data_IF_320892147988
#
_entry.id   IF_320892147988
#
_cell.length_a   1.000
_cell.length_b   1.000
_cell.length_c   1.000
_cell.angle_alpha   90.00
_cell.angle_beta   90.00
_cell.angle_gamma   90.00
#
_symmetry.space_group_name_H-M   'P 1'
#
loop_
_entity.id
_entity.type
_entity.pdbx_description
1 polymer ?
#
# COMPACT_ATOMS: atom_id res chain seq x y z
N UNK A 1 14.92 33.27 53.73
CA UNK A 1 13.53 34.13 53.27
C UNK A 1 13.43 33.65 51.65
N UNK A 2 14.08 32.35 51.19
CA UNK A 2 13.31 31.21 51.25
C UNK A 2 11.80 31.63 50.31
N UNK A 3 11.66 30.88 48.98
CA UNK A 3 10.40 30.92 48.23
C UNK A 3 10.61 29.43 47.94
N UNK A 4 9.94 28.76 49.28
CA UNK A 4 9.29 27.41 48.86
C UNK A 4 8.69 27.16 47.56
N UNK A 5 9.20 25.91 47.02
CA UNK A 5 8.13 25.02 46.14
C UNK A 5 6.95 24.57 46.70
N UNK A 6 5.82 25.04 46.25
CA UNK A 6 4.36 24.43 46.92
C UNK A 6 3.92 23.24 45.53
N UNK A 7 4.61 21.86 46.26
CA UNK A 7 3.93 20.55 45.87
C UNK A 7 3.27 20.14 46.73
N UNK A 8 1.67 20.06 46.26
CA UNK A 8 0.37 19.50 46.78
C UNK A 8 -0.23 18.53 45.60
N UNK A 9 -1.36 17.67 45.75
CA UNK A 9 -0.75 16.01 45.66
C UNK A 9 -1.53 15.13 44.69
N UNK A 10 -0.97 13.92 44.70
CA UNK A 10 -1.54 13.02 43.66
C UNK A 10 -3.23 12.55 44.34
N UNK A 11 -4.43 12.57 43.23
CA UNK A 11 -5.48 11.48 43.66
C UNK A 11 -5.64 10.47 42.60
N UNK A 12 -5.48 9.38 42.86
CA UNK A 12 -5.94 7.94 42.36
C UNK A 12 -6.64 7.61 41.17
N UNK A 13 -6.04 6.29 41.06
CA UNK A 13 -5.99 5.23 39.80
C UNK A 13 -7.46 4.95 39.92
N UNK A 14 -7.65 4.49 39.05
CA UNK A 14 -8.59 3.09 38.42
C UNK A 14 -8.62 3.21 36.60
N UNK A 15 -8.89 2.14 36.06
CA UNK A 15 -8.56 0.41 36.13
C UNK A 15 -7.63 0.16 35.27
N UNK A 16 -6.52 -0.09 34.75
CA UNK A 16 -5.68 -0.96 34.01
C UNK A 16 -6.07 -2.35 33.97
N UNK A 17 -7.15 -2.38 32.64
CA UNK A 17 -7.80 -3.85 32.52
C UNK A 17 -9.22 -3.79 31.54
N UNK A 18 -8.53 -3.82 30.43
CA UNK A 18 -9.41 -3.82 29.16
C UNK A 18 -8.38 -4.12 27.64
N UNK A 19 -7.64 -4.11 27.71
CA UNK A 19 -6.33 -4.64 26.16
C UNK A 19 -6.06 -5.42 26.39
N UNK A 20 -5.92 -6.58 27.41
CA UNK A 20 -5.49 -7.97 27.42
C UNK A 20 -6.13 -9.02 26.92
N UNK A 21 -7.48 -8.90 27.19
CA UNK A 21 -8.90 -9.81 27.10
C UNK A 21 -9.12 -9.85 25.52
N UNK A 22 -8.69 -8.69 24.59
CA UNK A 22 -8.59 -8.60 22.97
C UNK A 22 -7.75 -9.85 22.57
N UNK A 23 -6.57 -9.68 22.90
CA UNK A 23 -5.58 -10.68 22.54
C UNK A 23 -5.57 -11.86 22.44
N UNK A 24 -6.26 -12.37 23.72
CA UNK A 24 -6.61 -14.06 23.52
C UNK A 24 -8.00 -14.24 22.83
N UNK A 25 -8.78 -13.51 22.84
CA UNK A 25 -9.89 -13.80 21.81
C UNK A 25 -9.84 -13.65 20.23
N UNK A 26 -8.99 -13.12 19.62
CA UNK A 26 -8.32 -13.41 18.35
C UNK A 26 -8.01 -14.53 17.47
N UNK A 27 -7.26 -15.21 19.06
CA UNK A 27 -6.09 -16.64 18.62
C UNK A 27 -7.49 -17.75 18.53
N UNK A 28 -8.80 -17.64 19.50
CA UNK A 28 -9.51 -18.41 20.06
C UNK A 28 -10.75 -18.76 18.94
N UNK A 29 -10.79 -17.37 17.93
CA UNK A 29 -11.98 -17.59 16.69
C UNK A 29 -11.04 -18.07 15.37
N UNK A 30 -9.89 -18.52 15.88
CA UNK A 30 -9.40 -18.48 14.45
C UNK A 30 -9.45 -20.51 14.37
N UNK A 31 -8.71 -20.75 15.56
CA UNK A 31 -9.18 -22.04 15.97
C UNK A 31 -10.15 -22.82 15.68
N UNK A 32 -11.11 -22.63 16.34
CA UNK A 32 -12.68 -22.43 16.20
C UNK A 32 -13.33 -22.48 14.92
N UNK A 33 -12.81 -22.14 13.96
CA UNK A 33 -12.75 -22.07 12.37
C UNK A 33 -12.60 -22.68 11.81
N UNK A 34 -11.19 -23.10 12.03
CA UNK A 34 -10.61 -24.64 11.44
C UNK A 34 -11.54 -25.54 11.82
N UNK A 35 -11.60 -25.77 13.31
CA UNK A 35 -11.99 -27.45 13.78
C UNK A 35 -13.52 -27.16 13.04
N UNK A 36 -14.34 -26.28 12.98
CA UNK A 36 -15.52 -26.32 12.26
C UNK A 36 -15.89 -26.61 10.86
N UNK A 37 -14.68 -26.39 10.22
CA UNK A 37 -15.03 -26.66 8.49
C UNK A 37 -14.09 -27.67 8.34
N UNK A 38 -13.44 -28.11 9.39
CA UNK A 38 -13.20 -29.82 9.48
C UNK A 38 -14.00 -31.05 10.10
N UNK A 39 -15.59 -30.40 9.99
CA UNK A 39 -16.55 -31.60 10.74
C UNK A 39 -17.81 -31.88 9.59
N UNK A 40 -17.23 -30.72 8.42
CA UNK A 40 -18.37 -31.16 7.56
C UNK A 40 -17.43 -32.08 6.42
N UNK A 41 -17.27 -33.14 6.16
CA UNK A 41 -16.70 -34.51 5.37
C UNK A 41 -17.20 -35.49 5.28
N UNK A 42 -18.12 -36.50 4.47
CA UNK A 42 -18.83 -37.70 4.79
C UNK A 42 -17.41 -38.47 4.70
N UNK A 43 -17.06 -39.47 5.66
CA UNK A 43 -16.63 -40.50 5.84
C UNK A 43 -16.81 -41.62 5.21
N UNK A 44 -16.35 -41.87 3.99
CA UNK A 44 -16.62 -43.09 3.16
C UNK A 44 -15.35 -44.15 3.27
N UNK A 45 -16.11 -44.85 4.65
CA UNK A 45 -15.39 -45.99 5.10
C UNK A 45 -14.65 -47.24 3.77
N UNK A 46 -13.67 -47.54 3.85
CA UNK A 46 -13.04 -48.40 3.12
C UNK A 46 -11.70 -49.10 3.75
N UNK A 47 -11.53 -50.12 4.37
CA UNK A 47 -11.25 -51.18 4.72
C UNK A 47 -11.61 -52.35 5.62
N UNK A 48 -11.47 -53.18 4.88
CA UNK A 48 -11.01 -55.10 5.01
C UNK A 48 -11.46 -55.22 6.32
N UNK A 49 -12.53 -55.81 6.66
CA UNK A 49 -11.99 -57.77 6.88
C UNK A 49 -12.97 -58.79 6.32
N UNK A 50 -12.72 -59.74 5.45
CA UNK A 50 -11.93 -61.08 5.42
C UNK A 50 -12.43 -61.85 6.56
N UNK A 51 -13.25 -62.66 6.26
CA UNK A 51 -13.30 -64.19 6.43
C UNK A 51 -14.72 -64.26 5.54
N UNK A 52 -14.31 -65.95 5.63
CA UNK A 52 -15.28 -66.65 5.02
C UNK A 52 -16.52 -66.53 3.88
N UNK A 53 -16.58 -67.52 2.67
CA UNK A 53 -16.18 -68.75 2.30
C UNK A 53 -17.33 -69.13 1.22
N UNK A 54 -16.96 -69.82 0.43
CA UNK A 54 -17.88 -70.66 -0.65
C UNK A 54 -18.09 -70.65 -2.24
N UNK A 55 -17.22 -71.07 -3.06
CA UNK A 55 -17.92 -71.10 -4.56
C UNK A 55 -17.37 -69.75 -5.30
N UNK A 56 -16.41 -70.96 -6.06
CA UNK A 56 -16.32 -71.71 -7.19
C UNK A 56 -16.81 -71.25 -8.84
N UNK A 57 -16.24 -71.51 -10.01
CA UNK A 57 -16.27 -71.46 -10.93
C UNK A 57 -15.52 -69.94 -11.71
N UNK A 58 -14.01 -70.09 -12.43
CA UNK A 58 -14.16 -70.52 -13.22
C UNK A 58 -14.25 -69.93 -14.78
N UNK A 59 -13.11 -69.68 -15.68
CA UNK A 59 -13.01 -69.76 -17.00
C UNK A 59 -12.98 -68.92 -18.02
N UNK A 60 -11.08 -69.04 -18.29
CA UNK A 60 -10.77 -68.78 -19.39
C UNK A 60 -10.26 -67.25 -19.58
N UNK A 61 -9.07 -66.95 -19.56
CA UNK A 61 -8.09 -66.75 -21.18
C UNK A 61 -8.10 -66.19 -21.92
N UNK A 62 -7.15 -65.52 -22.23
CA UNK A 62 -6.15 -64.97 -23.98
C UNK A 62 -6.54 -63.94 -24.49
N UNK A 63 -5.90 -62.15 -23.84
CA UNK A 63 -4.26 -62.39 -24.92
C UNK A 63 -4.76 -61.64 -26.49
N UNK A 64 -4.03 -60.65 -26.47
CA UNK A 64 -3.52 -60.48 -27.83
C UNK A 64 -3.92 -59.58 -29.00
N UNK A 65 -3.00 -58.77 -29.64
CA UNK A 65 -2.80 -58.05 -30.80
C UNK A 65 -3.51 -57.67 -32.28
N UNK A 66 -3.89 -56.73 -32.50
CA UNK A 66 -3.41 -56.20 -33.84
C UNK A 66 -4.42 -55.90 -34.62
N UNK A 67 -4.20 -54.56 -34.82
CA UNK A 67 -3.80 -53.56 -36.06
C UNK A 67 -5.45 -53.82 -37.55
N UNK A 68 -6.01 -52.47 -37.82
CA UNK A 68 -5.96 -51.77 -38.95
C UNK A 68 -7.55 -52.36 -39.71
N UNK A 69 -8.36 -51.60 -40.89
CA UNK A 69 -8.97 -51.10 -41.77
C UNK A 69 -9.87 -51.85 -41.90
N UNK A 70 -11.61 -51.37 -42.43
CA UNK A 70 -12.08 -50.10 -42.92
C UNK A 70 -13.35 -50.47 -42.85
N UNK A 71 -14.23 -49.60 -42.62
CA UNK A 71 -15.49 -49.23 -43.47
C UNK A 71 -16.32 -50.29 -44.03
N UNK A 72 -18.05 -50.27 -43.67
CA UNK A 72 -19.04 -50.09 -44.50
C UNK A 72 -20.20 -49.92 -43.64
N UNK A 73 -21.07 -48.85 -44.14
CA UNK A 73 -22.54 -48.90 -44.14
C UNK A 73 -23.77 -49.28 -42.73
N UNK A 74 -24.20 -48.17 -42.20
CA UNK A 74 -25.59 -48.37 -41.48
C UNK A 74 -26.22 -47.96 -40.61
N UNK A 75 -26.69 -46.79 -40.96
CA UNK A 75 -27.57 -45.78 -40.54
C UNK A 75 -28.51 -46.35 -39.73
N UNK A 76 -28.89 -46.26 -38.50
CA UNK A 76 -30.11 -45.91 -37.83
C UNK A 76 -29.71 -44.73 -36.66
N UNK A 77 -31.34 -43.65 -36.50
CA UNK A 77 -31.58 -42.60 -35.81
C UNK A 77 -31.69 -43.66 -34.53
N UNK A 78 -31.11 -42.89 -33.15
CA UNK A 78 -31.60 -43.10 -31.78
C UNK A 78 -30.88 -41.95 -31.67
N UNK A 79 -31.82 -40.43 -31.39
CA UNK A 79 -31.71 -39.48 -30.39
C UNK A 79 -31.61 -40.09 -29.18
N UNK A 80 -30.65 -39.91 -28.42
CA UNK A 80 -30.69 -39.69 -26.93
C UNK A 80 -29.79 -38.55 -26.82
N UNK A 81 -30.48 -37.63 -26.40
CA UNK A 81 -29.93 -36.00 -25.57
C UNK A 81 -29.32 -36.69 -24.54
N UNK A 82 -27.94 -36.49 -24.49
CA UNK A 82 -26.90 -36.83 -23.57
C UNK A 82 -26.77 -35.29 -23.35
N UNK A 83 -27.22 -34.53 -22.13
CA UNK A 83 -27.23 -33.39 -21.32
C UNK A 83 -25.42 -33.41 -21.32
N UNK A 84 -24.75 -32.53 -22.19
CA UNK A 84 -23.71 -32.27 -22.21
C UNK A 84 -23.03 -31.78 -20.60
N UNK A 85 -22.45 -32.80 -20.07
CA UNK A 85 -22.12 -32.33 -18.75
C UNK A 85 -21.08 -30.95 -18.97
N UNK A 86 -22.11 -29.77 -18.00
CA UNK A 86 -21.13 -28.54 -18.46
C UNK A 86 -19.81 -28.52 -17.81
N UNK A 87 -18.56 -28.27 -17.81
CA UNK A 87 -17.62 -28.34 -16.93
C UNK A 87 -17.73 -27.83 -15.76
N UNK A 88 -17.83 -28.30 -14.94
CA UNK A 88 -17.82 -27.65 -13.24
C UNK A 88 -16.31 -27.50 -13.25
N UNK A 89 -16.53 -25.90 -13.20
CA UNK A 89 -15.08 -25.54 -12.77
C UNK A 89 -14.83 -25.11 -11.51
N UNK A 90 -14.74 -25.98 -10.85
CA UNK A 90 -14.39 -26.23 -9.59
C UNK A 90 -12.77 -24.86 -9.41
N UNK A 91 -13.54 -23.80 -9.42
CA UNK A 91 -12.23 -22.35 -9.02
C UNK A 91 -13.36 -21.72 -7.88
N UNK A 92 -13.38 -21.92 -6.81
CA UNK A 92 -14.64 -21.01 -5.91
C UNK A 92 -13.73 -20.82 -4.46
N UNK A 93 -13.21 -21.48 -3.78
CA UNK A 93 -12.73 -21.31 -2.62
C UNK A 93 -11.68 -20.88 -2.30
N UNK A 94 -10.10 -20.99 -3.20
CA UNK A 94 -9.12 -21.02 -2.39
C UNK A 94 -8.19 -19.66 -3.25
N UNK A 95 -8.71 -19.35 -4.50
CA UNK A 95 -8.24 -18.55 -5.89
C UNK A 95 -9.09 -16.99 -4.80
N UNK A 96 -10.14 -17.04 -4.45
CA UNK A 96 -10.56 -15.80 -3.71
C UNK A 96 -10.01 -15.32 -2.16
N UNK A 97 -9.43 -16.52 -1.66
CA UNK A 97 -9.33 -16.43 -0.27
C UNK A 97 -7.35 -15.38 -0.85
N UNK A 98 -6.56 -16.20 -1.51
CA UNK A 98 -5.39 -15.67 -1.93
C UNK A 98 -5.44 -14.05 -2.84
N UNK A 99 -6.57 -13.98 -3.39
CA UNK A 99 -6.88 -12.63 -3.49
C UNK A 99 -6.85 -11.74 -2.61
N UNK A 100 -7.64 -11.69 -1.60
CA UNK A 100 -7.57 -10.89 -0.44
C UNK A 100 -6.33 -10.96 0.31
N UNK A 101 -5.28 -11.79 0.55
CA UNK A 101 -4.35 -11.47 1.76
C UNK A 101 -3.29 -10.23 1.15
N UNK A 102 -3.49 -9.38 -0.04
CA UNK A 102 -2.83 -8.39 -0.62
C UNK A 102 -3.21 -7.49 -0.50
N UNK A 103 -5.11 -7.54 0.44
CA UNK A 103 -5.42 -6.17 0.42
C UNK A 103 -5.40 -5.70 2.10
N UNK A 104 -5.61 -4.30 2.30
CA UNK A 104 -5.03 -3.66 3.18
C UNK A 104 -6.36 -3.65 4.13
N UNK A 105 -6.40 -3.57 5.45
CA UNK A 105 -7.10 -3.75 6.52
C UNK A 105 -8.45 -2.52 5.53
N UNK A 106 -8.17 -1.30 5.30
CA UNK A 106 -8.84 -0.83 4.99
C UNK A 106 -9.96 -0.56 3.73
N UNK A 107 -9.15 -1.67 2.61
CA UNK A 107 -9.47 -1.93 1.63
C UNK A 107 -10.67 -3.48 1.97
N UNK A 108 -10.05 -4.01 3.10
CA UNK A 108 -11.04 -5.09 3.59
C UNK A 108 -12.11 -4.70 3.29
N UNK A 109 -12.73 -3.30 4.88
CA UNK A 109 -13.37 -2.73 4.74
C UNK A 109 -14.32 -2.31 3.93
N UNK A 110 -13.46 -1.35 3.16
CA UNK A 110 -14.97 -1.36 1.75
C UNK A 110 -15.69 -2.73 1.45
N UNK A 111 -14.84 -3.67 1.13
CA UNK A 111 -15.84 -4.84 0.67
C UNK A 111 -16.60 -5.55 1.53
N UNK A 112 -16.32 -5.35 3.15
CA UNK A 112 -17.43 -5.59 3.99
C UNK A 112 -18.78 -4.55 3.81
N UNK A 113 -18.32 -3.24 3.89
CA UNK A 113 -19.27 -2.09 3.80
C UNK A 113 -19.86 -2.34 2.41
N UNK A 114 -19.38 -3.12 1.15
CA UNK A 114 -19.99 -2.98 0.22
C UNK A 114 -21.00 -4.67 0.03
N UNK A 115 -20.91 -5.52 1.08
CA UNK A 115 -21.80 -6.83 1.38
C UNK A 115 -22.59 -6.35 2.14
N UNK A 116 -22.46 -5.03 3.47
CA UNK A 116 -23.36 -4.56 3.86
C UNK A 116 -24.81 -4.16 3.07
N UNK A 117 -24.32 -3.39 2.50
CA UNK A 117 -24.96 -2.57 1.64
C UNK A 117 -25.95 -3.67 0.81
N UNK A 118 -25.55 -4.85 0.24
CA UNK A 118 -25.89 -5.51 -0.50
C UNK A 118 -26.95 -6.85 0.52
N UNK A 119 -26.72 -6.55 1.73
CA UNK A 119 -27.26 -7.29 2.80
C UNK A 119 -29.10 -6.12 2.90
N UNK A 120 -28.60 -4.78 3.07
CA UNK A 120 -29.19 -3.96 3.39
C UNK A 120 -30.36 -3.53 2.29
N UNK A 121 -29.85 -3.63 0.68
CA UNK A 121 -30.74 -3.65 -0.31
C UNK A 121 -31.33 -5.37 -0.40
N UNK A 122 -31.57 -6.14 0.17
CA UNK A 122 -32.12 -7.46 0.01
C UNK A 122 -31.13 -8.23 -0.88
N UNK A 123 -30.16 -7.79 -1.72
CA UNK A 123 -29.65 -8.33 -2.82
C UNK A 123 -28.67 -9.44 -2.61
N UNK A 124 -28.59 -10.74 -3.68
CA UNK A 124 -28.24 -11.99 -3.61
C UNK A 124 -26.38 -11.72 -3.91
N UNK A 125 -26.23 -10.47 -4.10
CA UNK A 125 -24.65 -10.75 -5.00
C UNK A 125 -24.57 -9.06 -4.62
N UNK A 126 -22.78 -9.25 -4.73
CA UNK A 126 -21.88 -7.95 -4.29
C UNK A 126 -21.75 -7.27 -5.92
N UNK A 127 -22.84 -5.72 -6.66
CA UNK A 127 -22.19 -5.62 -7.90
C UNK A 127 -21.22 -4.14 -7.64
N UNK A 128 -21.02 -3.83 -8.59
CA UNK A 128 -19.78 -2.55 -8.94
C UNK A 128 -20.53 -1.35 -8.21
N UNK A 129 -21.65 -0.82 -8.37
CA UNK A 129 -22.05 0.16 -7.52
C UNK A 129 -21.84 -0.14 -6.03
N UNK A 130 -22.41 -0.90 -5.40
CA UNK A 130 -22.02 -1.43 -4.11
C UNK A 130 -20.94 -1.53 -3.44
N UNK A 131 -19.57 -1.40 -4.65
CA UNK A 131 -18.46 -1.57 -4.07
C UNK A 131 -18.53 -0.05 -4.37
N UNK A 132 -18.30 0.54 -5.13
CA UNK A 132 -18.12 2.17 -5.05
C UNK A 132 -18.77 2.90 -3.60
N UNK A 133 -19.79 2.65 -3.70
CA UNK A 133 -20.74 3.24 -2.38
C UNK A 133 -20.12 2.50 -1.02
N UNK A 134 -19.09 1.14 -1.38
CA UNK A 134 -18.11 0.74 0.09
C UNK A 134 -17.12 1.69 -0.02
N UNK A 135 -16.53 2.54 -1.18
CA UNK A 135 -15.69 2.73 -1.25
C UNK A 135 -15.47 4.65 -0.27
N UNK A 136 -16.94 4.85 -1.01
CA UNK A 136 -17.55 5.94 -0.30
C UNK A 136 -17.60 6.33 1.16
N UNK A 137 -18.04 4.64 1.39
CA UNK A 137 -18.29 4.67 2.77
C UNK A 137 -16.70 4.72 3.99
N UNK A 138 -15.68 4.22 3.40
CA UNK A 138 -14.66 4.47 3.97
C UNK A 138 -13.87 5.63 3.93
N UNK A 139 -14.74 6.59 5.18
CA UNK A 139 -14.02 8.00 4.89
C UNK A 139 -12.55 8.30 5.44
N UNK A 140 -11.85 7.03 5.54
CA UNK A 140 -10.56 6.74 5.43
C UNK A 140 -9.70 6.60 4.28
N UNK A 141 -8.10 7.25 4.02
CA UNK A 141 -7.16 6.71 3.15
C UNK A 141 -7.38 8.09 1.90
N UNK A 142 -6.35 7.98 1.05
CA UNK A 142 -6.69 8.77 -0.47
C UNK A 142 -8.40 8.80 -0.57
N UNK A 143 -8.66 7.73 -0.86
CA UNK A 143 -10.04 7.86 -1.46
C UNK A 143 -11.51 8.31 -0.75
N UNK A 144 -11.15 8.45 0.68
CA UNK A 144 -12.04 9.37 1.81
C UNK A 144 -11.58 10.97 1.36
N UNK A 145 -10.23 11.26 1.31
CA UNK A 145 -9.89 12.37 1.23
C UNK A 145 -10.46 13.11 0.01
N UNK A 146 -10.01 12.37 -1.59
CA UNK A 146 -10.89 12.89 -2.39
C UNK A 146 -12.47 13.03 -2.34
N UNK A 147 -13.17 11.87 -2.19
CA UNK A 147 -14.84 11.94 -1.91
C UNK A 147 -14.91 13.59 -1.52
N UNK A 148 -13.92 14.01 -0.08
CA UNK A 148 -14.77 15.02 0.39
C UNK A 148 -14.55 16.22 0.27
N UNK A 149 -13.45 16.21 -0.78
CA UNK A 149 -13.03 17.10 -1.62
C UNK A 149 -14.26 17.43 -2.86
N UNK A 150 -14.71 16.93 -2.80
CA UNK A 150 -16.04 17.04 -4.14
C UNK A 150 -17.15 17.01 -3.04
N UNK A 151 -17.77 17.16 -1.94
CA UNK A 151 -18.46 17.02 -1.20
C UNK A 151 -19.36 15.84 -0.98
N UNK A 152 -18.67 15.10 -1.49
CA UNK A 152 -19.82 13.52 -1.09
C UNK A 152 -19.75 13.10 0.05
N UNK A 153 -21.02 12.55 0.51
CA UNK A 153 -21.40 11.41 1.41
C UNK A 153 -22.02 10.70 1.47
N UNK A 154 -21.44 9.75 2.25
CA UNK A 154 -22.41 8.30 2.04
C UNK A 154 -23.92 8.06 1.99
N UNK A 155 -24.94 9.21 2.75
CA UNK A 155 -25.96 9.22 2.49
C UNK A 155 -26.34 9.85 1.25
N UNK A 156 -25.97 10.49 0.26
CA UNK A 156 -26.24 10.69 -1.27
C UNK A 156 -25.65 9.59 -2.22
N UNK A 157 -24.59 8.61 -1.61
CA UNK A 157 -24.11 7.77 -2.44
C UNK A 157 -25.18 6.56 -2.01
N UNK A 158 -25.72 6.23 -1.09
CA UNK A 158 -26.50 5.65 -0.96
C UNK A 158 -28.15 5.84 -1.75
N UNK A 159 -28.18 6.91 -1.17
CA UNK A 159 -29.83 7.21 -2.15
C UNK A 159 -29.40 6.86 -3.66
N UNK A 160 -28.13 7.76 -4.38
CA UNK A 160 -27.61 6.84 -5.57
C UNK A 160 -28.21 5.35 -6.22
N UNK A 161 -27.53 4.80 -5.23
CA UNK A 161 -27.38 3.53 -5.20
C UNK A 161 -28.72 2.63 -4.73
N UNK A 162 -29.84 3.34 -4.19
CA UNK A 162 -31.08 2.99 -4.03
C UNK A 162 -31.98 3.17 -5.16
N UNK A 163 -32.31 4.33 -6.25
CA UNK A 163 -32.36 4.41 -7.27
C UNK A 163 -32.18 4.03 -8.97
N UNK A 164 -30.89 3.34 -8.37
CA UNK A 164 -30.14 2.69 -9.31
C UNK A 164 -30.46 0.77 -9.20
N UNK A 165 -30.52 0.41 -8.20
CA UNK A 165 -30.41 -0.95 -8.12
C UNK A 165 -32.06 -1.45 -7.82
N UNK A 166 -32.21 -0.67 -6.73
CA UNK A 166 -34.37 -1.20 -5.82
C UNK A 166 -33.81 -2.07 -5.14
N UNK A 167 -34.51 -2.42 -4.41
CA UNK A 167 -34.74 -3.23 -3.52
C UNK A 167 -35.32 -4.78 -4.06
N UNK A 168 -34.26 -5.26 -3.70
CA UNK A 168 -33.62 -7.17 -3.81
C UNK A 168 -35.36 -7.94 -3.98
N UNK A 169 -34.95 -9.40 -3.99
CA UNK A 169 -35.68 -10.42 -3.49
C UNK A 169 -35.86 -10.84 -2.27
N UNK A 170 -34.84 -10.09 -1.31
CA UNK A 170 -34.90 -9.93 0.15
C UNK A 170 -34.01 -11.43 0.69
N UNK A 171 -33.61 -12.12 -0.10
CA UNK A 171 -33.08 -13.75 0.30
C UNK A 171 -31.77 -13.22 0.21
N UNK A 172 -31.16 -13.31 1.22
CA UNK A 172 -30.09 -12.93 1.11
C UNK A 172 -28.83 -14.08 1.62
N UNK A 173 -28.11 -14.62 1.13
CA UNK A 173 -27.40 -15.67 1.28
C UNK A 173 -26.29 -15.72 2.47
N UNK A 174 -25.95 -16.21 3.62
CA UNK A 174 -25.29 -16.65 4.58
C UNK A 174 -23.37 -15.84 4.03
N UNK A 175 -23.30 -16.48 2.91
CA UNK A 175 -22.34 -15.65 2.17
C UNK A 175 -22.58 -15.51 0.52
N UNK A 176 -22.42 -14.06 0.89
CA UNK A 176 -22.88 -12.87 -0.27
C UNK A 176 -21.51 -13.19 -1.60
N UNK A 177 -21.71 -13.68 -2.28
CA UNK A 177 -20.78 -13.49 -3.71
C UNK A 177 -20.62 -12.44 -4.67
N UNK A 178 -19.31 -12.19 -4.95
CA UNK A 178 -19.67 -10.87 -5.99
C UNK A 178 -19.88 -11.17 -6.81
N UNK A 179 -20.23 -10.04 -8.30
CA UNK A 179 -21.00 -10.35 -9.21
C UNK A 179 -19.49 -10.24 -10.06
N UNK A 180 -19.60 -10.83 -11.55
CA UNK A 180 -18.76 -11.34 -12.49
C UNK A 180 -17.59 -10.02 -12.93
N UNK A 181 -18.60 -8.68 -12.61
CA UNK A 181 -18.01 -7.35 -12.99
C UNK A 181 -16.94 -7.07 -11.76
N UNK A 182 -18.04 -7.22 -10.57
CA UNK A 182 -17.18 -7.04 -8.85
C UNK A 182 -15.78 -7.69 -8.52
N UNK A 183 -15.91 -8.72 -9.58
CA UNK A 183 -14.60 -9.90 -9.29
C UNK A 183 -13.58 -9.14 -10.04
N UNK A 184 -13.95 -8.71 -11.47
CA UNK A 184 -13.22 -8.29 -12.21
C UNK A 184 -12.05 -7.20 -11.68
N UNK A 185 -12.82 -5.85 -11.06
CA UNK A 185 -12.46 -4.69 -10.56
C UNK A 185 -11.78 -5.06 -9.29
N UNK A 186 -11.90 -5.89 -8.94
CA UNK A 186 -11.00 -6.34 -7.60
C UNK A 186 -10.08 -6.38 -8.37
N UNK A 187 -9.63 -7.73 -9.53
CA UNK A 187 -8.56 -8.03 -9.86
C UNK A 187 -7.12 -7.00 -10.48
N UNK A 188 -8.40 -6.36 -11.30
CA UNK A 188 -7.94 -4.88 -12.33
C UNK A 188 -6.94 -4.21 -10.93
N UNK A 189 -7.86 -3.96 -9.83
CA UNK A 189 -7.25 -3.13 -8.30
C UNK A 189 -5.94 -3.56 -7.93
N UNK A 190 -5.48 -4.43 -8.47
CA UNK A 190 -4.15 -5.27 -7.99
C UNK A 190 -3.18 -5.14 -9.23
N UNK A 191 -3.42 -5.07 -10.36
CA UNK A 191 -2.51 -4.10 -11.23
C UNK A 191 -2.47 -2.82 -11.45
N UNK A 192 -3.47 -1.73 -10.57
CA UNK A 192 -3.47 -0.77 -10.30
C UNK A 192 -2.59 -0.44 -8.99
N UNK A 193 -2.56 -1.20 -7.98
CA UNK A 193 -1.23 -1.45 -7.15
C UNK A 193 -0.03 -1.39 -7.56
N UNK A 194 0.16 -2.63 -8.54
CA UNK A 194 1.42 -2.78 -8.84
C UNK A 194 1.97 -1.41 -10.05
N UNK A 195 1.23 -0.80 -10.56
CA UNK A 195 1.61 0.38 -11.08
C UNK A 195 1.84 1.07 -10.74
N UNK A 196 1.38 1.73 -9.24
CA UNK A 196 1.85 2.35 -8.47
C UNK A 196 3.03 2.27 -7.57
N UNK A 197 3.69 1.05 -7.80
CA UNK A 197 4.24 -0.08 -7.02
C UNK A 197 4.44 0.46 -5.54
N UNK A 198 2.76 -0.11 -5.30
CA UNK A 198 2.38 -0.51 -3.86
C UNK A 198 2.32 -1.99 -3.00
N UNK A 199 2.89 -1.98 -2.12
CA UNK A 199 2.60 -3.46 -1.49
C UNK A 199 1.62 -3.75 -1.40
N UNK A 200 0.65 -3.20 -0.77
CA UNK A 200 -0.78 -3.38 -0.50
C UNK A 200 -1.77 -2.97 -1.45
N UNK A 201 -2.89 -3.36 -0.84
CA UNK A 201 -3.75 -2.56 -2.13
C UNK A 201 -4.88 -1.78 -1.08
N UNK A 202 -5.03 -0.65 -1.51
CA UNK A 202 -5.37 0.26 -0.31
C UNK A 202 -7.27 0.55 -1.58
N UNK A 203 -8.12 1.31 -1.01
CA UNK A 203 -9.22 1.69 -1.01
C UNK A 203 -9.20 2.32 -2.15
N UNK A 204 -8.69 3.31 -2.38
CA UNK A 204 -8.10 4.07 -3.91
C UNK A 204 -7.85 3.36 -4.97
N UNK A 205 -7.42 2.37 -4.67
CA UNK A 205 -6.72 1.56 -6.28
C UNK A 205 -8.04 0.63 -6.41
N UNK A 206 -8.58 0.34 -5.62
CA UNK A 206 -9.60 0.01 -5.90
C UNK A 206 -10.77 0.99 -6.60
N UNK A 207 -10.79 2.06 -6.19
CA UNK A 207 -12.00 3.32 -7.24
C UNK A 207 -11.37 2.98 -8.56
N UNK A 208 -10.08 3.46 -8.68
CA UNK A 208 -9.00 3.66 -10.32
C UNK A 208 -9.61 2.50 -10.81
N UNK A 209 -9.82 1.58 -10.44
CA UNK A 209 -9.97 0.20 -11.46
C UNK A 209 -11.69 0.34 -11.94
N UNK A 210 -12.56 0.99 -10.83
CA UNK A 210 -13.88 0.60 -11.50
C UNK A 210 -13.96 2.27 -12.64
N UNK A 211 -13.09 3.30 -12.31
CA UNK A 211 -13.58 4.27 -13.26
C UNK A 211 -12.64 4.36 -14.30
N UNK A 212 -11.92 3.18 -14.33
CA UNK A 212 -10.85 2.92 -15.62
C UNK A 212 -12.29 2.37 -16.30
N UNK A 213 -12.78 1.61 -16.57
CA UNK A 213 -13.44 0.74 -17.09
C UNK A 213 -15.05 0.96 -17.72
N UNK A 214 -15.03 2.36 -17.30
CA UNK A 214 -16.52 3.33 -17.48
C UNK A 214 -17.48 1.91 -17.43
N UNK A 215 -17.96 1.77 -16.62
CA UNK A 215 -18.88 0.70 -15.91
C UNK A 215 -20.28 2.16 -15.93
N UNK A 216 -21.50 1.35 -16.96
CA UNK A 216 -22.25 2.65 -16.94
C UNK A 216 -23.30 2.71 -15.26
N UNK A 217 -23.25 1.85 -14.32
CA UNK A 217 -23.88 1.96 -12.99
C UNK A 217 -23.39 2.30 -12.19
N UNK A 218 -22.05 2.32 -11.98
CA UNK A 218 -20.87 2.96 -11.23
C UNK A 218 -20.57 4.87 -11.65
N UNK A 219 -20.74 5.14 -13.17
CA UNK A 219 -20.97 5.90 -13.32
C UNK A 219 -21.93 7.07 -13.08
N UNK A 220 -23.37 6.19 -13.24
CA UNK A 220 -24.58 7.16 -13.14
C UNK A 220 -24.31 7.17 -11.86
N UNK A 221 -24.14 6.68 -10.44
CA UNK A 221 -23.73 6.72 -9.07
C UNK A 221 -22.61 8.30 -8.77
N UNK A 222 -21.55 8.63 -10.17
CA UNK A 222 -20.95 9.24 -9.68
C UNK A 222 -21.44 11.01 -10.40
N UNK A 223 -21.96 10.52 -11.41
CA UNK A 223 -22.80 11.93 -12.20
C UNK A 223 -24.13 12.51 -11.02
N UNK A 224 -24.95 11.52 -10.64
CA UNK A 224 -25.82 11.90 -9.70
C UNK A 224 -25.18 12.50 -8.36
N UNK A 225 -23.88 11.97 -7.74
CA UNK A 225 -23.11 12.77 -7.01
C UNK A 225 -22.23 14.46 -7.45
N UNK A 226 -22.74 14.70 -8.82
CA UNK A 226 -21.62 15.55 -9.19
C UNK A 226 -20.17 15.40 -9.84
N UNK A 227 -19.74 14.14 -9.69
CA UNK A 227 -18.38 14.14 -9.67
C UNK A 227 -18.09 14.08 -10.73
N UNK A 228 -16.82 14.60 -11.35
CA UNK A 228 -16.10 14.91 -12.34
C UNK A 228 -15.27 13.80 -12.63
N UNK A 229 -15.48 13.21 -13.70
CA UNK A 229 -15.04 11.46 -13.67
C UNK A 229 -13.24 11.60 -14.18
N UNK A 230 -13.52 12.59 -15.11
CA UNK A 230 -11.95 13.06 -15.66
C UNK A 230 -11.22 13.43 -14.86
N UNK A 231 -11.70 14.62 -14.08
CA UNK A 231 -10.69 15.01 -12.89
C UNK A 231 -10.08 14.23 -11.58
N UNK A 232 -11.59 13.00 -11.21
CA UNK A 232 -10.81 12.29 -9.92
C UNK A 232 -10.04 11.58 -10.52
N UNK A 233 -9.16 10.83 -11.17
CA UNK A 233 -8.53 10.20 -11.49
C UNK A 233 -6.59 10.97 -11.08
N UNK A 234 -7.01 12.12 -11.89
CA UNK A 234 -5.75 13.03 -11.68
C UNK A 234 -6.21 13.21 -10.03
N UNK A 235 -7.15 13.74 -9.51
CA UNK A 235 -7.09 13.97 -7.91
C UNK A 235 -6.59 12.90 -6.46
N UNK A 236 -6.81 11.87 -7.28
CA UNK A 236 -6.54 10.51 -6.83
C UNK A 236 -4.84 10.38 -6.86
N UNK A 237 -4.54 10.73 -7.75
CA UNK A 237 -2.88 10.62 -8.19
C UNK A 237 -2.32 11.64 -7.40
N UNK A 238 -2.75 13.02 -7.70
CA UNK A 238 -2.19 14.05 -6.83
C UNK A 238 -2.11 13.78 -5.52
N UNK A 239 -3.30 13.35 -4.57
CA UNK A 239 -3.45 13.00 -3.15
C UNK A 239 -2.45 12.26 -2.88
N UNK A 240 -2.17 10.70 -3.76
CA UNK A 240 -0.94 9.42 -3.87
C UNK A 240 0.24 10.49 -3.69
N UNK A 241 0.34 11.25 -4.31
CA UNK A 241 1.77 11.85 -4.69
C UNK A 241 1.99 12.34 -3.39
N UNK A 242 0.67 13.48 -2.55
CA UNK A 242 0.68 14.09 -1.78
C UNK A 242 1.10 13.37 -0.53
N UNK A 243 0.31 12.12 -0.41
CA UNK A 243 0.50 10.95 0.42
C UNK A 243 2.08 10.27 0.61
N UNK A 244 2.35 10.07 -0.78
CA UNK A 244 3.77 9.58 -0.80
C UNK A 244 5.02 10.58 -0.12
N UNK A 245 4.18 11.97 -0.85
CA UNK A 245 5.15 13.57 0.01
C UNK A 245 5.08 13.29 1.46
N UNK A 246 4.26 12.64 2.30
CA UNK A 246 3.90 12.86 3.59
C UNK A 246 3.88 11.03 4.14
N UNK A 247 3.91 10.39 3.66
CA UNK A 247 4.53 8.87 4.55
C UNK A 247 5.90 8.30 3.39
N UNK A 248 5.98 9.06 2.62
CA UNK A 248 7.27 8.48 1.51
C UNK A 248 8.33 9.47 1.32
N UNK A 249 9.08 10.07 2.06
CA UNK A 249 10.37 10.70 1.69
C UNK A 249 11.44 9.82 0.83
N UNK A 250 11.15 8.75 -0.05
CA UNK A 250 12.28 7.74 -0.25
C UNK A 250 11.33 7.14 -1.65
N UNK A 251 12.39 7.42 -2.67
CA UNK A 251 12.21 6.44 -3.95
C UNK A 251 10.54 6.39 -5.04
N UNK A 252 10.64 6.91 -6.21
CA UNK A 252 11.41 6.93 -7.11
C UNK A 252 11.16 7.47 -8.61
N UNK A 253 12.19 8.34 -9.16
CA UNK A 253 12.04 9.00 -10.14
C UNK A 253 11.66 8.15 -11.60
N UNK A 254 11.51 9.07 -12.77
CA UNK A 254 11.86 8.13 -13.68
C UNK A 254 10.69 7.73 -15.05
N UNK A 255 9.53 8.19 -15.43
CA UNK A 255 10.04 8.58 -16.77
C UNK A 255 8.95 9.85 -17.24
N UNK A 256 8.93 10.98 -17.69
CA UNK A 256 8.65 11.36 -19.35
C UNK A 256 6.85 11.78 -19.03
N UNK A 257 6.26 12.93 -18.88
CA UNK A 257 5.31 13.49 -19.11
C UNK A 257 5.35 14.87 -19.31
N UNK A 258 5.73 15.94 -19.85
CA UNK A 258 5.53 17.43 -19.90
C UNK A 258 4.29 17.63 -19.53
N UNK A 259 4.49 18.71 -18.50
CA UNK A 259 3.67 19.87 -18.32
C UNK A 259 2.77 20.21 -17.25
N UNK A 260 2.77 20.10 -16.09
CA UNK A 260 2.05 21.80 -15.53
C UNK A 260 2.45 22.02 -14.42
N UNK A 261 2.77 23.27 -14.03
CA UNK A 261 3.11 24.10 -12.96
C UNK A 261 3.38 23.93 -11.45
N UNK A 262 4.66 23.42 -11.40
CA UNK A 262 5.62 23.10 -9.97
C UNK A 262 4.78 24.41 -9.75
N UNK A 263 4.48 23.70 -8.07
CA UNK A 263 4.09 24.66 -6.76
C UNK A 263 5.31 25.49 -6.63
N UNK A 264 5.07 27.19 -6.91
CA UNK A 264 5.60 28.20 -6.47
C UNK A 264 6.61 28.11 -5.74
N UNK A 265 7.95 27.89 -5.53
CA UNK A 265 9.16 27.20 -4.45
C UNK A 265 9.15 26.37 -4.98
N UNK A 266 10.49 26.07 -6.25
CA UNK A 266 11.55 25.04 -6.11
C UNK A 266 12.01 24.95 -4.31
N UNK A 267 12.11 24.22 -3.79
CA UNK A 267 13.14 24.27 -2.30
C UNK A 267 14.53 25.32 -2.66
N UNK A 268 14.68 26.27 -1.79
CA UNK A 268 16.25 26.76 -2.19
C UNK A 268 17.20 25.81 -2.05
N UNK A 269 16.95 24.96 -1.05
CA UNK A 269 18.04 23.76 -0.67
C UNK A 269 17.94 22.68 -1.92
N UNK A 270 17.14 22.59 -2.45
CA UNK A 270 17.17 21.55 -4.35
C UNK A 270 17.88 22.38 -5.04
N UNK A 271 17.96 23.53 -5.20
CA UNK A 271 18.72 24.75 -6.35
C UNK A 271 20.09 25.04 -6.05
N UNK A 272 20.25 24.88 -4.46
CA UNK A 272 21.73 24.94 -4.07
C UNK A 272 22.81 24.19 -3.90
N UNK A 273 21.57 22.93 -3.00
CA UNK A 273 22.17 21.79 -2.63
C UNK A 273 22.68 20.53 -3.42
N UNK A 274 23.58 19.69 -2.64
CA UNK A 274 23.43 18.43 -3.58
C UNK A 274 23.67 17.59 -2.27
N UNK A 275 22.51 16.82 -2.00
CA UNK A 275 21.88 15.34 -1.28
C UNK A 275 23.02 14.40 -1.09
N UNK A 276 23.95 14.29 -0.52
CA UNK A 276 25.14 13.65 -0.35
C UNK A 276 24.13 11.91 0.41
N UNK A 277 23.32 12.17 1.03
CA UNK A 277 22.54 10.84 1.68
C UNK A 277 21.91 10.38 0.72
N UNK A 278 21.52 10.85 -0.29
CA UNK A 278 20.72 10.55 -1.59
C UNK A 278 21.67 9.57 -2.37
N UNK A 279 22.82 10.45 -2.93
CA UNK A 279 24.04 10.35 -3.58
C UNK A 279 24.71 8.99 -3.00
N UNK A 280 24.65 9.08 -1.67
CA UNK A 280 24.81 7.26 -0.79
C UNK A 280 24.19 6.27 -0.99
N UNK A 281 22.72 6.86 -0.87
CA UNK A 281 21.68 5.59 -1.06
C UNK A 281 21.92 4.76 -2.63
N UNK A 282 21.92 5.87 -3.60
CA UNK A 282 22.28 5.58 -4.79
C UNK A 282 23.29 4.44 -5.23
N UNK A 283 24.94 4.76 -4.11
CA UNK A 283 26.00 4.13 -4.22
C UNK A 283 26.35 4.93 -5.26
N UNK A 284 26.67 6.32 -5.54
CA UNK A 284 27.62 7.19 -6.43
C UNK A 284 28.19 7.47 -5.70
N UNK A 285 28.88 7.75 -4.43
CA UNK A 285 29.87 7.55 -3.72
C UNK A 285 31.08 6.69 -3.14
N UNK A 286 32.25 7.08 -3.22
CA UNK A 286 33.21 6.29 -3.14
C UNK A 286 33.13 5.27 -2.10
N UNK A 287 33.66 4.26 -1.60
CA UNK A 287 33.74 3.71 -0.19
C UNK A 287 35.27 4.33 0.78
N UNK A 288 35.31 5.12 1.50
CA UNK A 288 35.64 5.69 2.26
C UNK A 288 36.82 4.70 2.95
N UNK A 289 37.87 4.63 2.85
CA UNK A 289 38.79 3.56 3.59
C UNK A 289 39.94 4.23 4.71
N UNK A 290 39.64 3.71 6.00
CA UNK A 290 40.78 4.07 6.83
C UNK A 290 40.30 5.19 8.02
N UNK A 291 39.15 5.65 7.63
CA UNK A 291 39.08 7.18 8.79
C UNK A 291 37.18 6.77 9.46
N UNK A 292 37.57 5.32 9.79
CA UNK A 292 36.17 5.47 11.08
C UNK A 292 36.44 6.04 12.07
N UNK A 293 37.54 6.22 12.60
CA UNK A 293 37.66 6.78 14.09
C UNK A 293 37.03 8.38 13.65
N UNK A 294 37.18 8.95 13.07
CA UNK A 294 37.26 10.27 12.28
C UNK A 294 35.71 10.56 12.20
N UNK A 295 34.80 9.78 11.53
CA UNK A 295 33.44 9.47 11.44
C UNK A 295 32.98 9.30 12.47
N UNK A 296 33.38 8.45 13.75
CA UNK A 296 32.43 8.30 15.17
C UNK A 296 32.38 9.46 15.73
N UNK A 297 33.90 10.04 15.68
CA UNK A 297 33.67 11.57 16.68
C UNK A 297 33.00 12.86 15.58
N UNK A 298 32.78 12.52 14.57
CA UNK A 298 31.70 13.41 14.25
C UNK A 298 30.38 12.70 14.54
N UNK A 299 30.10 11.55 14.73
CA UNK A 299 28.83 11.06 15.23
C UNK A 299 28.38 11.51 16.37
N UNK A 300 29.67 11.56 17.33
CA UNK A 300 29.85 11.89 18.82
C UNK A 300 29.46 13.27 18.90
N UNK A 301 29.86 14.10 18.10
CA UNK A 301 29.52 15.44 18.53
C UNK A 301 28.28 16.21 17.70
N UNK A 302 27.62 15.07 17.11
CA UNK A 302 26.47 15.78 16.25
C UNK A 302 25.26 14.97 17.70
N UNK A 303 25.21 14.23 18.21
CA UNK A 303 24.57 13.71 19.24
C UNK A 303 24.99 14.51 20.34
N UNK A 304 25.39 15.56 20.37
CA UNK A 304 25.78 16.43 21.93
C UNK A 304 24.45 17.37 21.98
N UNK A 305 23.82 17.73 23.10
CA UNK A 305 22.74 18.61 23.15
C UNK A 305 23.07 20.27 23.44
N UNK A 306 24.72 20.69 23.27
CA UNK A 306 25.16 21.94 23.33
C UNK A 306 26.67 21.47 22.68
N UNK A 307 26.63 22.06 21.44
CA UNK A 307 27.87 22.67 20.46
C UNK A 307 28.20 21.29 19.62
N UNK A 308 26.94 21.32 19.36
CA UNK A 308 26.53 19.61 18.67
C UNK A 308 27.23 19.99 17.09
N UNK A 309 27.69 21.03 16.34
CA UNK A 309 28.65 20.99 15.53
C UNK A 309 30.03 21.06 15.32
N UNK A 310 30.09 19.61 13.91
CA UNK A 310 31.52 19.10 14.15
C UNK A 310 31.79 20.25 13.04
N UNK A 311 33.68 20.24 13.15
CA UNK A 311 34.49 20.98 12.29
C UNK A 311 35.76 20.21 12.09
N UNK A 312 35.45 19.99 10.53
CA UNK A 312 36.97 19.42 9.94
C UNK A 312 38.56 20.24 10.32
N UNK A 313 39.29 20.04 10.59
CA UNK A 313 40.40 20.75 10.38
C UNK A 313 41.77 19.42 9.90
N UNK A 314 42.40 20.37 9.31
CA UNK A 314 43.70 19.68 8.35
C UNK A 314 43.93 20.13 7.30
N UNK A 315 45.24 20.36 6.91
CA UNK A 315 45.90 20.75 5.47
C UNK A 315 44.90 20.61 4.83
N UNK A 316 44.68 21.30 3.41
CA UNK A 316 44.15 21.13 2.37
C UNK A 316 44.45 20.20 1.69
N UNK A 317 43.81 19.53 0.92
CA UNK A 317 43.71 18.24 -0.20
C UNK A 317 43.82 17.03 0.68
N UNK A 318 43.53 17.08 2.30
CA UNK A 318 43.43 15.82 2.50
C UNK A 318 42.17 14.77 2.65
N UNK A 319 41.20 15.51 1.97
CA UNK A 319 39.99 15.06 1.72
C UNK A 319 38.71 15.26 2.89
N UNK A 320 38.52 16.28 3.60
CA UNK A 320 37.97 16.69 4.59
C UNK A 320 36.76 16.09 4.27
N UNK A 321 35.84 16.49 2.86
CA UNK A 321 35.14 16.19 1.98
C UNK A 321 34.59 14.98 2.19
N UNK A 322 35.51 13.88 1.52
CA UNK A 322 35.58 12.63 1.96
C UNK A 322 35.06 11.68 3.06
N UNK A 323 34.99 12.48 3.93
CA UNK A 323 34.96 12.47 5.62
C UNK A 323 32.90 12.76 5.88
N UNK A 324 32.79 13.90 5.08
CA UNK A 324 31.16 14.02 5.21
C UNK A 324 30.59 13.44 4.41
N UNK A 325 31.32 12.57 3.47
CA UNK A 325 30.67 11.83 2.34
C UNK A 325 30.75 10.34 2.80
N UNK A 326 31.73 9.94 3.91
CA UNK A 326 31.64 8.61 4.68
C UNK A 326 30.38 8.69 6.04
N UNK A 327 30.08 10.01 6.10
CA UNK A 327 28.97 10.29 7.23
C UNK A 327 28.27 9.82 6.96
N UNK A 328 27.56 10.46 5.57
CA UNK A 328 26.42 10.10 4.50
C UNK A 328 26.49 8.73 4.50
N UNK A 329 26.99 8.12 3.86
CA UNK A 329 27.11 6.53 4.07
C UNK A 329 26.89 5.92 5.05
N UNK A 330 27.24 6.00 6.43
CA UNK A 330 26.81 5.73 7.45
C UNK A 330 25.38 5.70 7.69
N UNK A 331 24.82 7.46 7.29
CA UNK A 331 23.71 7.41 7.63
C UNK A 331 22.50 6.20 6.80
N UNK A 332 23.14 6.24 5.34
CA UNK A 332 22.02 5.77 4.20
C UNK A 332 22.47 4.36 5.10
N UNK A 333 23.49 3.58 5.36
CA UNK A 333 23.15 2.20 5.79
C UNK A 333 22.43 2.00 7.10
N UNK A 334 22.18 3.37 7.73
CA UNK A 334 21.04 3.14 9.04
C UNK A 334 22.41 2.84 10.56
N UNK A 335 24.07 2.51 10.01
CA UNK A 335 24.49 2.61 11.22
C UNK A 335 25.36 3.83 11.97
N UNK A 336 24.05 4.29 12.01
CA UNK A 336 24.20 5.70 13.30
C UNK A 336 22.98 5.50 14.29
N UNK A 337 23.53 6.19 15.52
CA UNK A 337 22.35 6.23 16.71
C UNK A 337 21.22 6.83 16.02
N UNK A 338 19.71 6.29 16.85
CA UNK A 338 18.95 6.52 15.97
C UNK A 338 18.61 8.04 15.96
N UNK A 339 18.67 9.39 16.69
CA UNK A 339 18.62 10.11 16.55
C UNK A 339 19.20 11.21 15.00
N UNK A 340 19.79 10.45 14.49
CA UNK A 340 20.75 10.80 13.15
C UNK A 340 19.96 9.91 12.06
N UNK A 341 18.97 8.97 12.26
CA UNK A 341 18.75 7.86 11.07
C UNK A 341 18.24 9.01 9.82
N UNK A 342 17.03 9.51 10.64
CA UNK A 342 16.16 10.23 10.06
C UNK A 342 16.51 11.93 9.12
N UNK A 343 18.35 11.94 9.67
CA UNK A 343 18.56 12.96 9.39
C UNK A 343 19.06 13.20 7.53
N UNK A 344 19.53 14.33 7.10
CA UNK A 344 19.61 14.46 5.58
C UNK A 344 21.04 14.95 5.53
N UNK A 345 22.56 14.60 5.12
CA UNK A 345 22.89 15.91 4.91
C UNK A 345 23.25 16.16 3.37
N UNK A 346 23.32 17.68 3.12
CA UNK A 346 22.98 18.27 2.16
C UNK A 346 24.00 19.29 2.14
N UNK A 347 25.11 19.04 1.27
CA UNK A 347 26.42 20.19 0.76
C UNK A 347 26.01 21.47 0.07
N UNK A 348 26.13 22.43 0.45
CA UNK A 348 25.90 23.68 0.35
C UNK A 348 27.23 24.02 -0.74
N UNK A 349 26.42 24.23 -1.98
CA UNK A 349 27.93 24.82 -3.13
C UNK A 349 27.45 26.37 -3.34
N UNK A 350 28.76 27.16 -2.89
CA UNK A 350 29.12 28.44 -2.67
C UNK A 350 29.25 28.96 -3.88
N UNK A 351 29.67 28.10 -5.03
CA UNK A 351 29.71 28.45 -6.23
C UNK A 351 28.34 28.64 -6.82
N UNK A 352 27.63 28.16 -6.78
CA UNK A 352 26.40 28.53 -7.59
C UNK A 352 25.64 29.28 -6.09
N UNK A 353 25.86 29.96 -5.17
CA UNK A 353 25.05 30.52 -4.65
C UNK A 353 25.58 32.02 -4.97
N UNK A 354 27.14 32.05 -5.75
CA UNK A 354 27.64 33.58 -6.13
C UNK A 354 27.16 33.56 -7.30
N UNK A 355 27.36 32.63 -7.98
CA UNK A 355 26.72 32.87 -9.94
C UNK A 355 25.25 33.32 -9.62
N UNK A 356 25.57 34.36 -10.58
CA UNK A 356 24.24 35.35 -10.54
C UNK A 356 23.91 36.22 -9.92
N UNK A 357 24.32 36.69 -8.32
CA UNK A 357 24.81 37.60 -7.65
C UNK A 357 25.40 38.41 -8.44
N UNK A 358 25.30 39.98 -8.06
CA UNK A 358 25.75 41.28 -8.87
C UNK A 358 26.04 41.56 -7.09
N UNK A 359 25.37 41.67 -6.05
CA UNK A 359 25.59 42.55 -5.03
C UNK A 359 25.74 41.45 -4.13
N UNK A 360 26.46 41.77 -2.96
CA UNK A 360 26.59 40.92 -2.10
C UNK A 360 25.02 40.52 -0.97
N UNK A 361 24.20 41.67 -0.80
CA UNK A 361 23.18 42.14 -0.17
C UNK A 361 22.12 40.69 -1.12
N UNK A 362 21.76 40.34 -2.06
CA UNK A 362 21.46 39.62 -2.93
C UNK A 362 21.94 38.04 -2.63
N UNK A 363 23.14 37.47 -2.08
CA UNK A 363 23.98 36.96 -1.61
C UNK A 363 23.28 36.01 0.29
N UNK A 364 23.49 37.27 0.89
CA UNK A 364 22.87 37.27 2.08
C UNK A 364 21.42 36.96 1.92
N UNK A 365 20.43 37.51 1.04
CA UNK A 365 19.28 37.19 1.21
C UNK A 365 18.87 35.78 0.71
N UNK A 366 20.12 35.11 -0.15
CA UNK A 366 19.77 33.88 -0.37
C UNK A 366 20.24 32.90 0.74
N UNK A 367 21.30 33.00 0.94
CA UNK A 367 21.69 32.64 2.44
C UNK A 367 20.67 32.35 4.05
N UNK A 368 19.92 33.61 3.96
CA UNK A 368 19.11 33.49 5.19
C UNK A 368 17.80 32.81 4.10
N UNK A 369 17.30 32.81 3.17
CA UNK A 369 16.43 31.63 2.76
C UNK A 369 16.29 30.52 3.04
N UNK A 370 17.64 30.04 2.78
CA UNK A 370 18.40 28.46 2.87
C UNK A 370 17.99 28.31 4.32
N UNK A 371 18.71 28.99 5.17
CA UNK A 371 18.93 28.85 6.94
C UNK A 371 17.43 28.39 7.46
N UNK A 372 16.62 29.61 6.76
CA UNK A 372 14.94 29.21 7.18
C UNK A 372 14.29 28.37 6.67
N UNK A 373 14.92 27.78 5.27
CA UNK A 373 14.28 26.18 5.44
C UNK A 373 14.78 25.16 6.03
N UNK A 374 16.11 25.22 6.00
CA UNK A 374 17.28 24.10 6.93
C UNK A 374 16.43 24.23 8.56
N UNK A 375 15.76 25.37 8.92
CA UNK A 375 15.32 25.57 10.58
C UNK A 375 14.07 24.93 10.51
N UNK A 376 13.55 25.07 9.28
CA UNK A 376 11.43 24.78 9.16
C UNK A 376 11.76 23.00 9.19
N UNK A 377 12.76 22.75 8.10
CA UNK A 377 12.68 21.12 8.10
C UNK A 377 13.25 20.57 9.50
N UNK A 378 14.06 20.63 10.24
CA UNK A 378 14.73 20.43 11.71
C UNK A 378 15.66 19.02 11.52
N UNK A 379 15.07 18.16 10.38
CA UNK A 379 16.06 16.99 10.04
C UNK A 379 17.01 17.47 8.93
N UNK A 380 17.89 18.31 8.53
CA UNK A 380 18.78 18.72 7.64
C UNK A 380 20.14 18.78 8.26
N UNK A 381 21.17 18.69 8.21
CA UNK A 381 22.60 18.56 8.44
C UNK A 381 23.32 19.28 7.27
N UNK A 382 23.19 20.64 6.90
CA UNK A 382 24.29 21.32 6.15
C UNK A 382 25.49 21.00 6.79
N UNK A 383 26.33 20.50 5.21
CA UNK A 383 27.66 20.36 5.14
C UNK A 383 28.10 21.65 4.29
N UNK A 384 28.78 22.62 4.77
CA UNK A 384 29.53 24.02 4.33
C UNK A 384 31.03 23.50 4.17
N UNK A 385 31.54 23.41 2.79
CA UNK A 385 32.67 23.33 2.67
C UNK A 385 33.19 25.01 2.58
N UNK A 386 34.52 25.10 3.33
CA UNK A 386 35.04 26.61 3.31
C UNK A 386 34.50 27.48 4.30
N UNK A 387 34.12 27.29 5.26
CA UNK A 387 33.90 28.05 6.27
C UNK A 387 34.08 29.38 6.70
N UNK A 388 35.60 29.74 6.31
CA UNK A 388 36.71 30.56 6.52
C UNK A 388 36.15 31.89 5.48
N UNK A 389 35.71 31.51 4.13
CA UNK A 389 35.76 32.37 3.36
C UNK A 389 34.30 32.99 3.22
#
# INVERSE_FOLDING_TARGET
QDTDVAVVPAVEEAPRGFFESFRAAAGAAAAAFAARVALSLPRRQAKRQARAAGGAFAVQSSSAVSSSNSSFLGSSMAGSVTVADAPRTGCGASSMSMMFEKFSEKALKVVWNAQEESRRLGQSAVTTEMLLVGVIAENSGVAGKVMRKYNVTVRDARKSLDSIIGKGSGQVPSEIPFSPAAKKYLATSIKQAEKMSAKTIEPAHILLAIIQDKNEGAQKVLEDLKVDIEQLPIDILEEYGQKAGEEGKELVGVTAGKGAKASKNVAALEEFGKDLTKAAMEGMMDPLVGREEQIDRAIQILARRQKNNPVFIGEPGVGKTAIAEGLAMRIAQGDVPIYLEDKRIIELDLGMLLSGTKYRGEFEERLKNIMSEVQKSGNVILMIDEIHT
#
